data_IF_143892436395
#
_entry.id   IF_143892436395
#
_cell.length_a   1.000
_cell.length_b   1.000
_cell.length_c   1.000
_cell.angle_alpha   90.00
_cell.angle_beta   90.00
_cell.angle_gamma   90.00
#
_symmetry.space_group_name_H-M   'P 1'
#
loop_
_entity.id
_entity.type
_entity.pdbx_description
1 polymer ?
#
# COMPACT_ATOMS: atom_id res chain seq x y z
N UNK A 1 -23.14 -1.67 17.09
CA UNK A 1 -21.84 -0.82 16.65
C UNK A 1 -21.01 -1.25 17.94
N UNK A 2 -21.22 -1.68 18.89
CA UNK A 2 -20.52 -1.81 20.04
C UNK A 2 -19.37 -3.35 19.61
N UNK A 3 -20.01 -4.37 19.10
CA UNK A 3 -19.28 -5.74 18.85
C UNK A 3 -18.10 -5.20 17.46
N UNK A 4 -18.33 -4.90 16.34
CA UNK A 4 -17.54 -4.12 15.29
C UNK A 4 -16.33 -3.84 16.14
N UNK A 5 -16.49 -2.68 17.10
CA UNK A 5 -15.00 -1.83 17.33
C UNK A 5 -14.63 -3.07 18.68
N UNK A 6 -15.45 -4.30 18.92
CA UNK A 6 -13.93 -5.29 20.11
C UNK A 6 -13.80 -5.78 19.19
N UNK A 7 -13.84 -6.54 17.92
CA UNK A 7 -13.44 -7.12 16.82
C UNK A 7 -12.11 -6.81 16.22
N UNK A 8 -12.20 -5.53 15.96
CA UNK A 8 -11.25 -4.50 15.56
C UNK A 8 -9.94 -4.25 16.66
N UNK A 9 -10.50 -3.84 17.73
CA UNK A 9 -9.64 -3.57 18.44
C UNK A 9 -8.96 -4.79 19.14
N UNK A 10 -9.70 -6.16 19.25
CA UNK A 10 -8.97 -7.15 19.46
C UNK A 10 -8.22 -7.81 18.61
N UNK A 11 -8.36 -7.49 17.53
CA UNK A 11 -7.57 -7.96 16.42
C UNK A 11 -6.23 -6.95 16.59
N UNK A 12 -6.17 -5.44 16.30
CA UNK A 12 -5.24 -5.29 16.08
C UNK A 12 -4.18 -4.95 17.81
N UNK A 13 -4.95 -5.37 18.95
CA UNK A 13 -3.98 -6.02 20.27
C UNK A 13 -2.99 -7.03 19.99
N UNK A 14 -3.99 -7.88 19.46
CA UNK A 14 -3.00 -9.30 19.11
C UNK A 14 -2.11 -8.94 17.96
N UNK A 15 -2.06 -8.71 16.62
CA UNK A 15 -1.55 -8.55 15.60
C UNK A 15 -0.27 -7.73 15.80
N UNK A 16 -0.60 -7.07 16.84
CA UNK A 16 0.69 -5.66 16.68
C UNK A 16 1.92 -6.43 17.89
N UNK A 17 1.70 -7.46 18.92
CA UNK A 17 2.63 -8.24 19.19
C UNK A 17 3.61 -9.09 18.37
N UNK A 18 2.42 -9.10 17.07
CA UNK A 18 3.54 -10.03 16.37
C UNK A 18 4.45 -9.83 15.39
N UNK A 19 5.97 -10.36 15.76
CA UNK A 19 7.11 -10.21 15.27
C UNK A 19 6.79 -9.98 13.59
N UNK A 20 6.48 -10.63 13.31
CA UNK A 20 6.13 -10.57 11.70
C UNK A 20 5.51 -8.96 11.44
N UNK A 21 4.54 -8.96 11.93
CA UNK A 21 4.16 -7.32 12.06
C UNK A 21 4.80 -6.20 11.64
N UNK A 22 5.83 -6.21 12.76
CA UNK A 22 7.37 -5.50 13.19
C UNK A 22 7.82 -5.56 12.03
N UNK A 23 7.99 -6.93 11.72
CA UNK A 23 9.23 -6.91 10.25
C UNK A 23 8.69 -6.63 8.81
N UNK A 24 7.34 -6.49 8.77
CA UNK A 24 6.19 -5.67 7.56
C UNK A 24 6.54 -4.55 7.96
N UNK A 25 6.70 -3.76 8.97
CA UNK A 25 6.79 -2.10 8.84
C UNK A 25 8.21 -2.07 8.74
N UNK A 26 9.05 -2.70 9.30
CA UNK A 26 10.39 -2.83 9.15
C UNK A 26 11.31 -2.58 7.82
N UNK A 27 10.49 -3.76 6.60
CA UNK A 27 10.91 -3.60 5.54
C UNK A 27 10.32 -2.27 4.62
N UNK A 28 9.05 -2.09 4.86
CA UNK A 28 8.76 -0.84 4.64
C UNK A 28 9.55 0.49 4.49
N UNK A 29 9.85 0.32 5.71
CA UNK A 29 10.63 1.37 5.82
C UNK A 29 12.26 1.48 5.24
N UNK A 30 12.63 -0.06 5.20
CA UNK A 30 14.42 0.06 4.56
C UNK A 30 13.78 0.39 3.41
N UNK A 31 12.76 -0.27 2.85
CA UNK A 31 12.49 0.12 1.13
C UNK A 31 12.34 1.50 0.95
N UNK A 32 11.69 2.05 1.67
CA UNK A 32 11.03 3.82 1.67
C UNK A 32 12.66 4.80 1.82
N UNK A 33 13.46 3.78 2.85
CA UNK A 33 14.90 4.37 3.02
C UNK A 33 16.00 5.21 1.92
N UNK A 34 15.91 3.38 0.98
CA UNK A 34 16.70 3.24 0.16
C UNK A 34 16.97 3.98 -1.01
N UNK A 35 15.48 3.77 -1.60
CA UNK A 35 14.65 4.85 -2.60
C UNK A 35 14.65 6.19 -2.09
N UNK A 36 14.62 6.66 -0.85
CA UNK A 36 14.57 8.15 -0.88
C UNK A 36 16.26 8.59 -0.63
N UNK A 37 16.69 7.63 -0.47
CA UNK A 37 18.31 8.09 0.03
C UNK A 37 19.04 8.71 -1.54
N UNK A 38 18.66 8.37 -2.62
CA UNK A 38 18.83 8.99 -4.05
C UNK A 38 18.21 10.29 -4.04
N UNK A 39 17.59 10.64 -3.86
CA UNK A 39 16.64 11.87 -3.76
C UNK A 39 17.43 13.05 -2.83
N UNK A 40 17.51 12.21 -2.04
CA UNK A 40 18.02 13.43 -0.44
C UNK A 40 19.63 13.79 -0.91
N UNK A 41 20.42 12.69 -1.03
CA UNK A 41 21.81 12.80 -1.66
C UNK A 41 21.77 13.90 -3.03
N UNK A 42 20.81 13.69 -3.96
CA UNK A 42 20.71 14.86 -4.84
C UNK A 42 20.12 16.00 -4.03
N UNK A 43 19.45 16.08 -3.73
CA UNK A 43 19.33 17.49 -2.74
C UNK A 43 20.32 18.08 -1.58
N UNK A 44 21.32 17.08 -1.50
CA UNK A 44 22.26 17.43 -0.39
C UNK A 44 23.73 18.25 -1.64
N UNK A 45 23.30 17.55 -2.55
CA UNK A 45 24.59 17.79 -3.88
C UNK A 45 24.50 19.10 -4.32
N UNK A 46 22.63 19.31 -4.41
CA UNK A 46 22.63 21.06 -5.15
C UNK A 46 22.48 21.80 -4.12
N UNK A 47 22.82 21.56 -2.81
CA UNK A 47 22.66 22.29 -1.75
C UNK A 47 21.36 23.25 -1.37
N UNK A 48 20.52 22.85 -1.76
CA UNK A 48 19.24 23.31 -1.95
C UNK A 48 18.47 22.82 -0.98
N UNK A 49 16.97 23.53 -0.25
CA UNK A 49 16.24 22.45 0.54
C UNK A 49 14.87 22.04 -0.12
N UNK A 50 14.58 20.76 0.11
CA UNK A 50 13.71 19.92 -0.43
C UNK A 50 12.47 20.64 0.49
N UNK A 51 10.87 20.32 -0.30
CA UNK A 51 9.80 20.36 0.45
C UNK A 51 9.70 18.96 1.44
N UNK A 52 9.47 18.78 2.50
CA UNK A 52 9.15 17.63 3.46
C UNK A 52 8.16 16.45 2.60
N UNK A 53 7.14 17.13 1.73
CA UNK A 53 6.57 15.98 1.42
C UNK A 53 6.33 15.33 -0.20
N UNK A 54 7.99 16.05 -0.58
CA UNK A 54 8.47 15.78 -1.94
C UNK A 54 8.63 14.38 -1.92
N UNK A 55 9.48 14.29 -1.02
CA UNK A 55 10.40 12.47 -1.05
C UNK A 55 9.22 11.45 -1.09
N UNK A 56 7.94 11.39 -0.41
CA UNK A 56 6.94 10.34 -0.74
C UNK A 56 6.65 10.69 -2.28
N UNK A 57 6.26 11.48 -2.43
CA UNK A 57 5.51 11.49 -4.10
C UNK A 57 6.70 10.78 -4.99
N UNK A 58 7.69 11.00 -4.36
CA UNK A 58 9.23 10.48 -5.62
C UNK A 58 9.39 9.39 -5.35
N UNK A 59 9.52 9.05 -4.47
CA UNK A 59 9.90 7.16 -3.86
C UNK A 59 8.54 6.24 -4.71
N UNK A 60 7.32 7.28 -4.41
CA UNK A 60 6.31 6.39 -5.16
C UNK A 60 5.99 6.21 -6.15
N UNK A 61 6.80 6.82 -6.95
CA UNK A 61 6.38 6.95 -8.42
C UNK A 61 7.34 5.61 -8.98
N UNK A 62 8.11 5.12 -8.31
CA UNK A 62 9.42 4.01 -8.73
C UNK A 62 8.42 2.55 -8.53
N UNK A 63 7.96 1.77 -9.63
CA UNK A 63 7.73 0.58 -9.96
C UNK A 63 8.27 -0.39 -9.28
N UNK A 64 9.78 -0.62 -8.79
CA UNK A 64 10.22 -0.83 -8.43
C UNK A 64 9.86 -1.15 -6.67
N UNK A 65 10.27 -0.12 -5.95
CA UNK A 65 9.62 0.31 -4.77
C UNK A 65 8.19 0.01 -4.50
N UNK A 66 7.37 0.04 -5.13
CA UNK A 66 5.61 -0.45 -4.74
C UNK A 66 6.20 -2.22 -5.19
N UNK A 67 6.57 -2.77 -5.64
CA UNK A 67 6.87 -4.13 -5.55
C UNK A 67 7.59 -4.16 -4.06
N UNK A 68 8.85 -4.29 -3.47
CA UNK A 68 8.58 -4.43 -2.51
C UNK A 68 7.92 -3.82 -1.00
N UNK A 69 7.28 -2.54 -1.65
CA UNK A 69 6.40 -2.32 -0.28
C UNK A 69 5.15 -3.05 -0.25
N UNK A 70 4.64 -3.58 -1.30
CA UNK A 70 3.54 -4.83 -1.22
C UNK A 70 4.32 -5.75 -0.87
N UNK A 71 5.44 -6.45 -0.19
CA UNK A 71 5.70 -7.65 -0.10
C UNK A 71 5.69 -7.12 1.85
N UNK A 72 6.46 -6.10 2.11
CA UNK A 72 6.14 -5.26 2.96
C UNK A 72 4.96 -5.47 3.96
N UNK A 73 3.81 -5.23 3.40
CA UNK A 73 2.56 -5.44 3.32
C UNK A 73 1.67 -6.57 3.37
N UNK A 74 2.29 -7.53 2.70
CA UNK A 74 1.80 -8.98 2.78
C UNK A 74 2.29 -9.25 4.47
N UNK A 75 3.72 -8.97 4.20
CA UNK A 75 4.05 -9.65 5.67
C UNK A 75 3.08 -9.01 7.04
N UNK A 76 2.47 -7.92 7.09
CA UNK A 76 1.74 -7.49 8.25
C UNK A 76 0.14 -8.05 8.23
N UNK A 77 -0.46 -8.70 6.67
CA UNK A 77 -1.67 -9.21 7.11
C UNK A 77 -1.84 -11.06 6.43
N UNK A 78 -0.44 -11.01 6.61
CA UNK A 78 -0.49 -12.62 6.15
C UNK A 78 -0.95 -13.97 7.19
N UNK A 79 -1.46 -13.41 8.01
CA UNK A 79 -2.54 -14.32 9.26
C UNK A 79 -3.93 -14.18 8.83
N UNK A 80 -3.95 -13.63 7.54
CA UNK A 80 -5.46 -13.54 7.22
C UNK A 80 -5.98 -14.65 6.71
N UNK A 81 -7.19 -15.88 6.92
CA UNK A 81 -8.43 -14.96 7.91
C UNK A 81 -8.05 -14.31 9.36
N UNK A 82 -7.06 -14.82 10.04
CA UNK A 82 -6.76 -14.54 11.27
C UNK A 82 -7.62 -15.18 12.19
N UNK A 83 -7.34 -16.80 12.00
CA UNK A 83 -8.13 -17.57 12.72
C UNK A 83 -7.31 -18.46 14.05
N UNK A 84 -6.45 -17.92 14.37
CA UNK A 84 -5.96 -18.56 15.50
C UNK A 84 -6.70 -17.86 17.18
N UNK A 85 -6.03 -18.44 17.67
CA UNK A 85 -6.69 -18.13 19.23
C UNK A 85 -8.16 -18.69 19.64
N UNK A 86 -8.66 -17.58 20.42
CA UNK A 86 -9.78 -17.33 21.04
C UNK A 86 -10.99 -17.25 19.75
N UNK A 87 -10.51 -17.06 18.49
CA UNK A 87 -11.40 -17.05 17.34
C UNK A 87 -12.97 -17.58 17.52
N UNK A 88 -13.33 -18.31 18.18
CA UNK A 88 -14.60 -19.73 18.33
C UNK A 88 -15.10 -18.89 18.86
N UNK A 89 -14.51 -18.25 19.92
CA UNK A 89 -15.21 -17.27 21.08
C UNK A 89 -16.17 -15.63 20.50
N UNK A 90 -15.21 -15.39 19.74
CA UNK A 90 -15.59 -14.18 19.02
C UNK A 90 -16.82 -14.65 17.89
N UNK A 91 -16.53 -16.12 17.45
CA UNK A 91 -17.38 -16.38 15.94
C UNK A 91 -18.89 -16.31 16.77
N UNK A 92 -18.56 -17.25 18.00
CA UNK A 92 -19.73 -17.91 18.92
C UNK A 92 -20.87 -16.68 19.17
N UNK A 93 -19.99 -15.33 19.51
CA UNK A 93 -20.85 -14.13 20.33
C UNK A 93 -21.46 -13.15 19.40
N UNK A 94 -20.51 -13.43 17.81
CA UNK A 94 -20.67 -12.18 17.16
C UNK A 94 -21.44 -12.25 15.98
N UNK A 95 -21.03 -13.61 15.85
CA UNK A 95 -22.11 -14.35 14.58
C UNK A 95 -20.96 -14.18 13.29
N UNK A 96 -20.61 -14.83 12.06
CA UNK A 96 -19.76 -14.97 10.95
C UNK A 96 -20.06 -13.91 10.25
N UNK A 97 -21.36 -13.55 9.69
CA UNK A 97 -21.14 -12.32 9.28
C UNK A 97 -20.55 -10.98 9.57
N UNK A 98 -20.94 -10.71 11.02
CA UNK A 98 -20.41 -8.97 11.92
C UNK A 98 -18.88 -9.59 11.96
N UNK A 99 -18.73 -10.95 12.24
CA UNK A 99 -16.75 -11.02 12.08
C UNK A 99 -16.38 -10.61 10.82
N UNK A 100 -16.86 -11.10 9.82
CA UNK A 100 -16.16 -10.95 7.89
C UNK A 100 -16.39 -9.71 8.29
N UNK A 101 -17.24 -8.86 8.39
CA UNK A 101 -17.20 -7.36 8.42
C UNK A 101 -16.05 -6.59 9.50
N UNK A 102 -15.71 -6.98 10.16
CA UNK A 102 -14.83 -6.63 10.89
C UNK A 102 -13.12 -7.17 10.68
N UNK A 103 -13.08 -8.00 10.45
CA UNK A 103 -11.45 -8.59 9.44
C UNK A 103 -11.64 -7.24 8.36
N UNK A 104 -12.56 -6.92 7.48
CA UNK A 104 -12.34 -5.82 6.46
C UNK A 104 -11.89 -5.21 6.55
N UNK A 105 -12.97 -4.04 7.29
CA UNK A 105 -12.06 -3.25 8.66
C UNK A 105 -11.19 -3.00 9.08
N UNK A 106 -10.75 -4.27 9.52
CA UNK A 106 -9.31 -3.82 10.10
C UNK A 106 -8.34 -4.21 9.12
N UNK A 107 -8.46 -4.94 8.07
CA UNK A 107 -7.71 -4.61 6.92
C UNK A 107 -7.45 -3.64 6.46
N UNK A 108 -8.63 -2.67 6.18
CA UNK A 108 -8.87 -1.40 5.33
C UNK A 108 -7.70 -0.35 6.50
N UNK A 109 -8.27 -0.86 7.62
CA UNK A 109 -7.45 0.48 8.78
C UNK A 109 -5.91 0.09 8.91
N UNK A 110 -5.75 -0.93 8.43
CA UNK A 110 -4.58 -1.55 8.37
C UNK A 110 -3.65 -1.07 7.44
N UNK A 111 -4.28 -0.96 6.33
CA UNK A 111 -3.83 -0.05 5.10
C UNK A 111 -3.60 1.10 5.31
N UNK A 112 -4.16 1.81 5.77
CA UNK A 112 -4.28 3.46 6.12
C UNK A 112 -2.84 3.47 6.79
N UNK A 113 -2.89 2.90 7.99
CA UNK A 113 -2.12 2.95 9.33
C UNK A 113 -0.63 2.49 8.79
N UNK A 114 -0.72 1.15 7.62
CA UNK A 114 1.39 0.81 6.54
C UNK A 114 1.18 2.37 6.11
N UNK A 115 0.42 2.51 5.41
CA UNK A 115 0.31 4.05 4.18
C UNK A 115 0.59 5.13 5.41
N UNK A 116 0.19 5.52 5.95
CA UNK A 116 0.66 6.87 6.83
C UNK A 116 1.90 6.62 7.56
N UNK A 117 2.17 5.45 8.01
CA UNK A 117 3.65 4.70 8.66
C UNK A 117 4.59 5.66 7.65
N UNK A 118 4.63 5.07 6.49
CA UNK A 118 5.49 5.28 5.29
C UNK A 118 5.59 6.71 5.07
N UNK A 119 4.54 7.38 4.76
CA UNK A 119 4.74 8.47 4.78
C UNK A 119 4.77 9.37 5.44
N UNK A 120 4.48 9.34 7.07
CA UNK A 120 5.21 9.70 7.95
C UNK A 120 6.86 9.81 8.14
N UNK A 121 7.33 8.15 8.08
CA UNK A 121 8.84 8.01 8.16
C UNK A 121 9.61 9.31 7.10
N UNK A 122 9.00 9.16 5.69
CA UNK A 122 9.83 9.62 4.81
C UNK A 122 9.25 11.16 5.01
N UNK A 123 8.58 12.33 5.92
CA UNK A 123 8.63 13.35 6.35
C UNK A 123 9.61 13.56 7.38
N UNK A 124 9.44 12.43 8.73
CA UNK A 124 10.68 12.64 9.02
C UNK A 124 11.84 12.97 8.55
N UNK A 125 12.38 11.86 8.19
CA UNK A 125 13.70 11.90 7.47
C UNK A 125 14.30 13.55 6.52
N UNK A 126 13.33 13.39 5.74
CA UNK A 126 13.26 15.12 4.47
C UNK A 126 12.92 15.70 5.56
N UNK A 127 12.02 16.32 6.82
CA UNK A 127 12.59 17.13 7.50
C UNK A 127 13.78 17.64 8.23
N UNK A 128 15.08 17.07 7.90
CA UNK A 128 16.21 17.15 8.34
C UNK A 128 16.86 18.04 6.85
N UNK A 129 16.18 18.20 5.81
CA UNK A 129 17.07 18.64 4.37
C UNK A 129 16.33 19.58 4.07
N UNK A 130 15.00 20.38 4.51
CA UNK A 130 13.86 20.51 3.36
C UNK A 130 13.18 21.01 4.28
N UNK A 131 12.13 21.93 3.96
CA UNK A 131 11.10 23.36 4.33
C UNK A 131 9.79 22.61 4.14
N UNK A 132 8.69 23.15 5.14
CA UNK A 132 7.12 22.87 4.72
C UNK A 132 6.69 23.92 4.30
N UNK A 133 6.15 23.77 3.01
CA UNK A 133 5.27 24.71 1.88
C UNK A 133 4.63 24.19 1.12
N UNK A 134 3.63 25.05 0.32
CA UNK A 134 2.66 24.73 -0.95
C UNK A 134 3.59 24.90 -2.31
N UNK A 135 4.89 24.75 -2.29
CA UNK A 135 5.63 25.09 -3.82
C UNK A 135 6.74 23.85 -4.01
N UNK A 136 6.61 23.57 -5.00
CA UNK A 136 7.49 22.60 -5.55
C UNK A 136 9.33 23.24 -5.11
N UNK A 137 10.11 22.18 -4.75
CA UNK A 137 11.37 22.71 -4.58
C UNK A 137 12.26 22.94 -6.04
N UNK A 138 13.48 23.41 -5.77
CA UNK A 138 14.34 23.96 -6.88
C UNK A 138 14.96 22.53 -7.61
N UNK A 139 15.25 21.41 -6.46
CA UNK A 139 15.54 20.82 -6.59
C UNK A 139 14.90 19.48 -8.04
N UNK A 140 13.79 19.69 -7.31
CA UNK A 140 12.65 18.58 -8.00
C UNK A 140 12.14 19.27 -9.12
N UNK A 141 12.85 20.50 -9.40
CA UNK A 141 11.96 21.32 -10.54
C UNK A 141 12.86 21.05 -11.45
N UNK A 142 14.56 20.88 -10.93
CA UNK A 142 15.63 20.40 -12.38
C UNK A 142 15.49 19.20 -12.32
N UNK A 143 15.11 18.51 -11.47
CA UNK A 143 15.08 16.90 -11.69
C UNK A 143 13.67 16.65 -12.98
N UNK A 144 12.39 17.46 -13.01
CA UNK A 144 11.74 17.29 -14.10
C UNK A 144 12.24 18.06 -15.39
N UNK A 145 13.04 18.81 -15.26
CA UNK A 145 13.71 19.56 -16.79
C UNK A 145 14.59 18.42 -17.12
N UNK A 146 15.11 17.21 -16.21
CA UNK A 146 16.11 16.58 -17.17
C UNK A 146 15.58 15.61 -17.89
N UNK A 147 15.20 16.31 -19.35
CA UNK A 147 14.90 15.30 -20.12
C UNK A 147 15.85 14.00 -20.83
N UNK A 148 17.08 14.34 -20.61
CA UNK A 148 18.12 13.53 -20.83
C UNK A 148 18.28 12.18 -19.79
N UNK A 149 17.58 12.41 -18.49
CA UNK A 149 17.69 11.73 -17.58
C UNK A 149 19.07 11.24 -16.55
N UNK A 150 19.92 12.08 -17.52
CA UNK A 150 21.32 12.31 -16.32
C UNK A 150 21.25 12.29 -14.93
N UNK A 151 20.41 12.86 -14.34
CA UNK A 151 20.18 13.83 -13.10
C UNK A 151 19.68 12.14 -12.50
N UNK A 152 18.42 11.54 -12.84
CA UNK A 152 18.16 10.51 -12.39
C UNK A 152 18.88 9.19 -12.87
N UNK A 153 19.26 8.96 -13.59
CA UNK A 153 20.39 8.15 -13.34
C UNK A 153 21.60 8.17 -12.76
N UNK A 154 21.70 8.92 -12.56
CA UNK A 154 23.14 9.50 -11.69
C UNK A 154 22.77 9.11 -9.89
N UNK A 155 21.67 9.27 -9.83
CA UNK A 155 21.01 9.71 -8.44
C UNK A 155 19.82 8.21 -8.10
N UNK A 156 19.65 7.38 -9.65
CA UNK A 156 18.86 6.55 -9.35
C UNK A 156 17.30 7.00 -9.03
N UNK A 157 17.06 8.06 -9.57
CA UNK A 157 14.98 8.81 -9.32
C UNK A 157 15.08 8.63 -10.88
N UNK A 158 13.70 8.15 -10.40
CA UNK A 158 12.87 7.93 -11.32
C UNK A 158 11.76 9.52 -11.20
N UNK A 159 12.02 10.41 -12.02
CA UNK A 159 10.48 11.73 -11.61
C UNK A 159 9.92 12.53 -13.09
N UNK A 160 9.66 11.81 -13.98
CA UNK A 160 8.87 12.47 -15.36
C UNK A 160 7.66 13.28 -14.99
N UNK A 161 7.63 14.44 -14.11
CA UNK A 161 6.61 15.14 -13.71
C UNK A 161 6.39 16.85 -13.82
N UNK A 162 7.07 17.06 -15.04
CA UNK A 162 6.88 18.39 -14.79
C UNK A 162 4.54 18.68 -15.50
N UNK A 163 4.65 18.06 -16.18
CA UNK A 163 2.70 18.34 -16.38
C UNK A 163 2.01 17.96 -14.74
N UNK A 164 2.38 17.06 -13.63
CA UNK A 164 2.28 17.40 -12.12
C UNK A 164 2.02 18.38 -11.74
N UNK A 165 3.50 18.82 -11.81
CA UNK A 165 3.47 19.88 -10.95
C UNK A 165 3.16 21.56 -11.66
N UNK A 166 2.65 21.19 -13.07
CA UNK A 166 2.07 22.31 -13.57
C UNK A 166 0.48 22.55 -12.79
N UNK A 167 -0.03 21.19 -12.54
CA UNK A 167 -1.16 20.98 -12.52
C UNK A 167 -1.88 20.95 -10.78
N UNK A 168 -0.87 20.50 -10.27
CA UNK A 168 -1.11 19.83 -8.46
C UNK A 168 -0.29 21.01 -7.76
N UNK A 169 -0.74 21.55 -6.85
CA UNK A 169 0.58 21.82 -5.54
C UNK A 169 1.33 20.71 -4.75
N UNK A 170 2.22 20.63 -4.06
CA UNK A 170 2.94 19.32 -3.35
C UNK A 170 2.07 18.74 -2.53
N UNK A 171 1.32 19.59 -1.59
CA UNK A 171 0.31 18.92 -1.00
C UNK A 171 -0.88 18.45 -1.21
N UNK A 172 -1.30 18.61 -2.64
CA UNK A 172 -2.25 17.61 -3.29
C UNK A 172 -1.77 16.47 -4.00
N UNK A 173 -0.47 16.73 -4.72
CA UNK A 173 0.09 15.16 -4.80
C UNK A 173 0.69 14.34 -4.07
N UNK A 174 0.91 15.21 -2.87
CA UNK A 174 1.20 13.94 -1.53
C UNK A 174 -0.27 13.38 -1.47
N UNK A 175 -1.45 14.07 -1.41
CA UNK A 175 -2.66 13.71 -0.81
C UNK A 175 -3.13 12.31 -1.86
N UNK A 176 -2.90 12.55 -3.03
CA UNK A 176 -3.20 11.84 -4.22
C UNK A 176 -2.68 10.65 -4.36
N UNK A 177 -1.23 10.61 -4.03
CA UNK A 177 -0.07 9.32 -3.77
C UNK A 177 -0.46 8.44 -2.83
N UNK A 178 -1.20 9.17 -1.55
CA UNK A 178 -0.99 8.37 -0.35
C UNK A 178 -2.47 7.49 -0.63
N UNK A 179 -3.48 8.33 -0.97
CA UNK A 179 -5.07 8.20 -1.69
C UNK A 179 -4.76 6.22 -2.51
N UNK A 180 -3.60 6.54 -3.40
CA UNK A 180 -3.59 5.65 -4.50
C UNK A 180 -2.83 4.39 -3.92
N UNK A 181 -1.91 4.91 -3.56
CA UNK A 181 -1.10 3.44 -2.03
C UNK A 181 -2.09 2.75 -1.30
N UNK A 182 -2.78 3.84 -0.27
CA UNK A 182 -3.47 3.05 0.20
C UNK A 182 -4.38 2.34 -0.19
N UNK A 183 -5.80 2.71 -1.86
CA UNK A 183 -6.23 1.99 -2.16
C UNK A 183 -5.31 0.96 -2.73
N UNK A 184 -4.59 0.89 -3.06
CA UNK A 184 -4.10 -0.22 -3.71
C UNK A 184 -3.58 -1.44 -2.65
N UNK A 185 -3.06 -1.24 -1.40
CA UNK A 185 -2.71 -2.26 -0.34
C UNK A 185 -4.42 -2.16 0.21
N UNK A 186 -5.05 -1.71 0.59
CA UNK A 186 -6.36 -2.06 0.65
C UNK A 186 -7.04 -2.97 -0.26
N UNK A 187 -6.91 -3.13 -1.44
CA UNK A 187 -7.10 -3.90 -2.48
C UNK A 187 -6.58 -5.27 -2.45
N UNK A 188 -5.07 -5.17 -2.24
CA UNK A 188 -4.78 -5.99 -2.18
C UNK A 188 -4.81 -7.35 -0.73
N UNK A 189 -5.10 -6.40 0.67
CA UNK A 189 -5.66 -7.01 1.65
C UNK A 189 -6.52 -7.76 1.68
N UNK A 190 -7.50 -6.98 0.80
CA UNK A 190 -8.77 -7.68 0.68
C UNK A 190 -8.78 -8.80 -0.14
N UNK A 191 -8.34 -8.53 -1.44
CA UNK A 191 -7.54 -9.86 -2.28
C UNK A 191 -7.07 -10.94 -1.48
N UNK A 192 -6.14 -10.44 -0.53
CA UNK A 192 -5.50 -11.90 0.17
C UNK A 192 -6.61 -12.45 0.76
N UNK A 193 -7.45 -12.16 1.57
CA UNK A 193 -8.31 -12.47 2.60
C UNK A 193 -9.66 -13.13 1.79
N UNK A 194 -10.03 -12.44 1.04
CA UNK A 194 -11.13 -12.94 -0.13
C UNK A 194 -10.46 -14.71 -0.34
N UNK A 195 -9.24 -15.02 -1.00
CA UNK A 195 -8.55 -15.75 -1.22
C UNK A 195 -8.22 -17.02 -0.15
N UNK A 196 -7.57 -16.24 0.67
CA UNK A 196 -7.59 -17.11 1.80
C UNK A 196 -8.70 -17.88 2.60
N UNK A 197 -10.08 -17.27 2.36
CA UNK A 197 -11.37 -17.66 2.85
C UNK A 197 -11.70 -18.69 2.01
N UNK A 198 -11.37 -18.75 0.65
CA UNK A 198 -11.94 -19.16 -0.89
C UNK A 198 -11.10 -21.00 -0.88
N UNK A 199 -9.43 -20.98 -0.47
CA UNK A 199 -8.73 -21.45 -0.46
C UNK A 199 -7.85 -22.25 0.38
N UNK A 200 -6.97 -21.22 0.76
CA UNK A 200 -6.08 -21.46 2.53
C UNK A 200 -5.31 -20.19 2.35
N UNK A 201 -4.84 -19.75 3.56
CA UNK A 201 -3.69 -18.65 3.50
C UNK A 201 -2.48 -18.64 2.70
N UNK A 202 -2.02 -19.35 2.54
CA UNK A 202 -0.90 -19.98 1.63
C UNK A 202 -1.63 -19.86 0.24
N UNK A 203 -2.34 -19.94 -0.46
CA UNK A 203 -3.26 -20.06 -1.61
C UNK A 203 -3.45 -18.49 -1.36
N UNK A 204 -3.98 -17.75 -0.43
CA UNK A 204 -4.28 -16.17 -0.88
C UNK A 204 -3.02 -15.53 -0.90
N UNK A 205 -2.18 -16.10 -0.14
CA UNK A 205 -0.58 -15.07 -0.47
C UNK A 205 -0.18 -15.42 -2.19
N UNK A 206 0.11 -16.81 -2.46
CA UNK A 206 0.34 -16.92 -4.03
C UNK A 206 -0.76 -15.99 -4.88
N UNK A 207 -2.07 -16.42 -4.99
CA UNK A 207 -2.77 -15.21 -5.61
C UNK A 207 -2.64 -13.92 -5.39
N UNK A 208 -2.15 -13.44 -4.75
CA UNK A 208 -1.92 -11.58 -4.14
C UNK A 208 -0.47 -11.59 -4.83
N UNK A 209 0.29 -12.34 -4.71
CA UNK A 209 1.75 -12.36 -5.63
C UNK A 209 1.29 -12.37 -7.01
N UNK A 210 0.74 -13.21 -7.46
CA UNK A 210 0.51 -13.53 -8.81
C UNK A 210 -0.07 -12.45 -9.15
N UNK A 211 -1.18 -11.53 -9.02
CA UNK A 211 -1.69 -10.11 -9.13
C UNK A 211 -0.71 -9.04 -9.20
N UNK A 212 -0.44 -9.16 -8.24
CA UNK A 212 0.74 -7.90 -8.06
C UNK A 212 2.01 -8.18 -8.97
N UNK A 213 2.69 -9.28 -9.32
CA UNK A 213 3.60 -9.64 -10.36
C UNK A 213 3.14 -9.44 -11.23
N UNK A 214 2.04 -9.61 -11.80
CA UNK A 214 1.27 -9.56 -13.32
C UNK A 214 1.34 -8.02 -13.83
N UNK A 215 0.73 -7.14 -12.49
CA UNK A 215 1.02 -5.85 -12.91
C UNK A 215 2.21 -5.31 -12.81
N UNK A 216 3.05 -5.66 -12.25
CA UNK A 216 4.27 -4.98 -12.81
C UNK A 216 4.74 -5.78 -14.01
N UNK A 217 4.79 -6.88 -14.36
CA UNK A 217 5.21 -7.43 -15.61
C UNK A 217 4.35 -6.27 -16.98
N UNK A 218 3.13 -6.38 -16.67
CA UNK A 218 2.30 -5.57 -17.71
C UNK A 218 2.97 -3.95 -17.45
N UNK A 219 2.89 -3.43 -16.57
CA UNK A 219 3.79 -2.26 -16.53
C UNK A 219 5.27 -2.24 -17.57
N UNK A 220 6.07 -2.98 -17.25
CA UNK A 220 6.96 -3.62 -17.73
C UNK A 220 7.16 -2.90 -19.34
N UNK A 221 6.15 -3.85 -19.82
CA UNK A 221 5.93 -4.45 -21.11
C UNK A 221 5.26 -3.04 -21.59
N UNK A 222 4.85 -2.34 -21.33
CA UNK A 222 4.37 -0.72 -21.08
C UNK A 222 2.37 -1.29 -21.97
N UNK A 223 2.69 -1.87 -21.10
CA UNK A 223 0.89 -2.55 -21.29
C UNK A 223 -0.25 -1.40 -19.56
N UNK A 224 0.02 -0.07 -19.40
CA UNK A 224 -0.52 0.26 -18.49
C UNK A 224 -1.54 0.57 -18.23
N UNK A 225 -2.34 0.56 -19.15
CA UNK A 225 -3.86 0.61 -19.30
C UNK A 225 -5.08 -1.22 -18.50
N UNK A 226 -4.03 -1.65 -18.49
CA UNK A 226 -4.47 -2.98 -17.95
C UNK A 226 -4.07 -3.52 -17.11
N UNK A 227 -2.77 -2.52 -16.50
CA UNK A 227 -1.83 -2.87 -15.24
C UNK A 227 -2.84 -2.48 -13.78
N UNK A 228 -3.09 -3.24 -13.18
CA UNK A 228 -3.07 -2.72 -11.56
C UNK A 228 -2.43 -1.94 -10.81
N UNK A 229 -1.24 -2.34 -11.07
CA UNK A 229 -0.11 -1.35 -10.22
C UNK A 229 -0.05 -0.05 -11.10
N UNK A 230 0.09 -0.16 -12.31
CA UNK A 230 0.26 1.36 -13.14
C UNK A 230 -0.69 2.06 -12.49
N UNK A 231 -2.17 1.90 -12.29
CA UNK A 231 -3.04 2.49 -11.40
C UNK A 231 -2.75 2.96 -10.40
N UNK A 232 -1.96 2.24 -9.99
CA UNK A 232 -1.11 3.15 -8.22
C UNK A 232 -0.60 3.86 -8.10
N UNK A 233 0.14 4.43 -9.52
CA UNK A 233 1.36 5.06 -9.67
C UNK A 233 0.88 6.45 -10.32
N UNK A 234 0.46 7.24 -9.60
CA UNK A 234 -0.32 8.48 -9.85
C UNK A 234 0.69 9.03 -11.21
N UNK A 235 1.78 9.03 -11.31
CA UNK A 235 2.60 9.33 -12.79
C UNK A 235 1.36 9.08 -14.10
N UNK A 236 1.19 8.20 -14.19
CA UNK A 236 0.17 7.02 -15.22
C UNK A 236 -0.71 8.26 -15.24
N UNK A 237 -1.25 8.72 -14.68
CA UNK A 237 -2.55 9.33 -14.98
C UNK A 237 -1.89 10.64 -15.87
N UNK A 238 -1.11 11.33 -15.64
CA UNK A 238 -0.53 13.11 -16.21
C UNK A 238 -0.54 12.55 -17.55
N UNK A 239 0.10 11.73 -18.08
CA UNK A 239 -0.09 11.33 -19.45
C UNK A 239 -1.11 10.88 -20.41
N UNK A 240 -2.52 11.03 -19.77
CA UNK A 240 -3.86 11.06 -20.14
C UNK A 240 -4.17 9.13 -20.56
N UNK A 241 -3.14 8.24 -20.29
CA UNK A 241 -3.19 6.62 -20.46
C UNK A 241 -4.25 6.33 -19.48
N UNK A 242 -4.42 6.85 -18.15
CA UNK A 242 -5.13 6.47 -17.28
C UNK A 242 -6.41 7.78 -16.49
N UNK A 243 -7.56 7.21 -16.24
CA UNK A 243 -8.42 8.34 -16.00
C UNK A 243 -8.16 8.22 -14.35
N UNK A 244 -7.96 9.30 -13.05
CA UNK A 244 -7.86 9.42 -11.98
C UNK A 244 -8.70 8.67 -11.35
N UNK A 245 -10.46 9.11 -11.83
CA UNK A 245 -11.58 9.09 -11.35
C UNK A 245 -11.89 7.58 -11.87
N UNK A 246 -11.71 6.80 -12.83
CA UNK A 246 -11.97 5.58 -12.70
C UNK A 246 -10.73 5.04 -12.30
N UNK A 247 -9.99 5.03 -11.98
CA UNK A 247 -8.98 4.25 -11.19
C UNK A 247 -9.38 4.05 -9.59
N UNK A 248 -9.93 5.50 -9.31
CA UNK A 248 -10.39 5.24 -8.05
C UNK A 248 -11.50 4.84 -7.65
N UNK A 249 -12.69 4.45 -8.73
CA UNK A 249 -13.71 3.76 -9.35
C UNK A 249 -14.05 2.34 -9.01
N UNK A 250 -12.65 2.18 -9.99
CA UNK A 250 -12.17 0.59 -10.11
C UNK A 250 -11.81 -0.23 -8.78
N UNK A 251 -10.93 0.16 -8.28
CA UNK A 251 -10.77 -0.41 -6.60
C UNK A 251 -11.62 -0.13 -5.71
N UNK A 252 -12.34 0.60 -5.66
CA UNK A 252 -13.45 0.99 -4.81
C UNK A 252 -14.16 -0.48 -4.71
N UNK A 253 -15.02 -0.92 -6.51
CA UNK A 253 -15.47 -1.47 -6.87
C UNK A 253 -15.11 -3.22 -6.43
N UNK A 254 -13.81 -3.21 -6.90
CA UNK A 254 -12.90 -4.38 -6.23
C UNK A 254 -13.08 -4.78 -5.32
N UNK A 255 -12.53 -3.75 -4.12
CA UNK A 255 -12.50 -3.91 -2.52
C UNK A 255 -14.32 -4.09 -2.20
N UNK A 256 -15.25 -3.57 -2.70
CA UNK A 256 -16.13 -4.04 -2.32
C UNK A 256 -16.77 -5.38 -3.04
N UNK A 257 -16.67 -5.61 -4.03
CA UNK A 257 -16.69 -7.06 -4.79
C UNK A 257 -16.15 -8.24 -4.04
N UNK A 258 -14.66 -8.18 -3.58
CA UNK A 258 -13.87 -9.15 -2.45
C UNK A 258 -15.26 -8.82 -0.95
N UNK A 259 -16.07 -7.79 -0.74
CA UNK A 259 -16.34 -7.42 0.40
C UNK A 259 -17.68 -8.90 0.36
N UNK A 260 -18.27 -8.38 -0.79
CA UNK A 260 -19.46 -9.76 -1.00
C UNK A 260 -18.93 -10.78 -1.25
N UNK A 261 -18.41 -11.05 -1.94
CA UNK A 261 -17.93 -12.67 -1.90
C UNK A 261 -17.74 -12.85 -0.85
N UNK A 262 -16.23 -12.70 0.03
CA UNK A 262 -16.18 -13.32 1.02
C UNK A 262 -17.51 -13.20 2.09
N UNK A 263 -18.15 -12.45 2.35
CA UNK A 263 -19.39 -12.40 3.04
C UNK A 263 -20.68 -13.57 2.75
N UNK A 264 -20.38 -14.31 1.05
CA UNK A 264 -20.73 -15.50 0.80
C UNK A 264 -20.43 -16.43 1.32
N UNK A 265 -18.81 -16.53 1.20
CA UNK A 265 -18.37 -17.77 1.57
C UNK A 265 -17.97 -18.28 2.56
N UNK A 266 -17.72 -16.79 3.63
CA UNK A 266 -17.77 -17.32 5.12
C UNK A 266 -18.98 -18.22 6.16
N UNK A 267 -20.21 -18.00 5.15
CA UNK A 267 -21.10 -18.99 5.45
C UNK A 267 -21.15 -20.47 5.38
N UNK A 268 -20.31 -20.90 4.43
CA UNK A 268 -20.21 -21.64 4.20
C UNK A 268 -18.83 -22.82 4.74
N UNK A 269 -17.64 -21.92 5.19
CA UNK A 269 -16.38 -22.25 6.08
C UNK A 269 -16.91 -23.46 7.01
N UNK A 270 -16.68 -24.27 7.50
CA UNK A 270 -16.59 -25.29 8.32
C UNK A 270 -15.43 -24.67 8.95
N UNK A 271 -15.21 -23.76 10.37
CA UNK A 271 -14.07 -23.76 11.17
C UNK A 271 -13.53 -25.34 11.87
N UNK A 272 -12.83 -26.21 11.02
CA UNK A 272 -12.49 -26.92 12.16
C UNK A 272 -11.51 -26.57 13.18
N UNK A 273 -12.16 -27.39 14.75
CA UNK A 273 -11.81 -27.08 15.77
C UNK A 273 -10.18 -28.04 15.37
N UNK A 274 -9.42 -26.92 15.21
CA UNK A 274 -8.16 -27.82 15.59
C UNK A 274 -7.91 -28.88 16.66
N UNK A 275 -8.41 -29.57 16.98
CA UNK A 275 -7.53 -31.05 17.86
C UNK A 275 -7.03 -31.71 16.76
N UNK A 276 -5.26 -31.10 16.19
CA UNK A 276 -4.71 -31.97 16.09
C UNK A 276 -3.97 -32.30 17.31
N UNK A 277 -3.91 -33.76 18.05
CA UNK A 277 -3.34 -34.27 18.69
C UNK A 277 -1.99 -34.21 18.34
N UNK A 278 -0.91 -33.51 18.78
CA UNK A 278 0.33 -34.14 19.02
C UNK A 278 0.28 -35.34 19.37
N UNK A 279 0.61 -35.79 18.04
CA UNK A 279 1.18 -37.61 18.44
C UNK A 279 3.01 -37.76 18.21
#
# INVERSE_FOLDING_TARGET
MGSLVVIIKGMFWQEQRNGRVIMGYLLGFAVMGYWMSGFLRYASDTGEPVNILEAFCVVEQHYVNMLFLVLGWLLVVADAPFTKGNIYLLLYRCGRKRWNMGMFFYILMQAFLYTAAMAVFTIIISSFFGFAGNMWSSPVYSLALDVTNNIGAKYNITFPWLAMMKVMSVPQAFAVTFLFLYLYLAFMGALLYAAALLFSGIAGIVTVIGVHLTGYLRMMDGYTETSLLARAVPGNFIDGTLSYWQSVALFLALIVVLMVLSSIFVKKIEFQSGTEVEG
#
